data_IF_607804476277
#
_entry.id   IF_607804476277
#
_cell.length_a   1.000
_cell.length_b   1.000
_cell.length_c   1.000
_cell.angle_alpha   90.00
_cell.angle_beta   90.00
_cell.angle_gamma   90.00
#
_symmetry.space_group_name_H-M   'P 1'
#
loop_
_entity.id
_entity.type
_entity.pdbx_description
1 polymer ?
#
# COMPACT_ATOMS: atom_id res chain seq x y z
N UNK A 1 -26.97 2.67 16.37
CA UNK A 1 -26.67 1.79 17.71
C UNK A 1 -25.25 1.98 17.53
N UNK A 2 -24.48 2.92 18.50
CA UNK A 2 -22.77 2.39 18.77
C UNK A 2 -22.89 1.00 19.50
N UNK A 3 -21.30 0.71 18.55
CA UNK A 3 -21.33 -0.68 18.58
C UNK A 3 -19.96 -0.44 19.68
N UNK A 4 -19.02 -1.37 20.17
CA UNK A 4 -17.74 -1.28 20.71
C UNK A 4 -16.79 -2.35 20.08
N UNK A 5 -16.02 -1.61 19.03
CA UNK A 5 -15.55 -2.15 18.49
C UNK A 5 -13.97 -2.34 18.36
N UNK A 6 -13.18 -3.41 18.24
CA UNK A 6 -12.04 -3.55 18.58
C UNK A 6 -10.98 -3.83 16.98
N UNK A 7 -10.07 -3.35 17.07
CA UNK A 7 -9.22 -2.76 15.75
C UNK A 7 -7.89 -3.60 16.46
N UNK A 8 -7.22 -4.74 15.98
CA UNK A 8 -6.53 -5.54 16.16
C UNK A 8 -5.40 -5.00 14.77
N UNK A 9 -3.93 -4.84 14.90
CA UNK A 9 -2.96 -4.10 14.22
C UNK A 9 -3.70 -2.71 13.78
N UNK A 10 -4.24 -1.92 14.43
CA UNK A 10 -4.89 -0.91 14.83
C UNK A 10 -3.80 0.70 14.98
N UNK A 11 -2.91 0.42 14.60
CA UNK A 11 -1.72 1.77 14.95
C UNK A 11 -1.18 1.49 13.41
N UNK A 12 -1.15 0.87 12.31
CA UNK A 12 -0.76 0.56 11.19
C UNK A 12 -1.33 1.85 10.00
N UNK A 13 -1.26 1.70 9.04
CA UNK A 13 -1.57 2.81 7.72
C UNK A 13 -2.69 2.82 7.29
N UNK A 14 -3.70 1.24 7.71
CA UNK A 14 -4.94 1.12 7.60
C UNK A 14 -5.94 0.99 8.74
N UNK A 15 -5.28 0.30 9.48
CA UNK A 15 -5.89 0.35 10.96
C UNK A 15 -6.19 1.34 11.63
N UNK A 16 -5.45 2.76 11.78
CA UNK A 16 -5.26 3.77 12.26
C UNK A 16 -6.59 4.59 11.92
N UNK A 17 -6.18 5.31 10.58
CA UNK A 17 -7.22 5.71 9.62
C UNK A 17 -8.49 5.09 9.94
N UNK A 18 -8.83 3.62 9.90
CA UNK A 18 -9.84 3.03 9.70
C UNK A 18 -10.77 3.13 11.31
N UNK A 19 -9.92 3.37 12.71
CA UNK A 19 -10.11 3.10 13.80
C UNK A 19 -10.43 4.63 14.22
N UNK A 20 -9.92 6.23 13.18
CA UNK A 20 -9.99 6.74 13.88
C UNK A 20 -11.47 7.51 12.92
N UNK A 21 -11.89 7.08 11.96
CA UNK A 21 -13.26 7.01 11.13
C UNK A 21 -14.61 6.45 12.27
N UNK A 22 -14.18 5.67 12.59
CA UNK A 22 -15.18 4.64 13.14
C UNK A 22 -15.36 5.35 14.60
N UNK A 23 -14.11 5.86 15.49
CA UNK A 23 -14.47 6.69 16.83
C UNK A 23 -15.39 7.33 16.64
N UNK A 24 -15.75 8.17 15.40
CA UNK A 24 -16.65 9.14 15.15
C UNK A 24 -18.02 8.43 15.82
N UNK A 25 -18.35 7.27 15.66
CA UNK A 25 -19.76 6.91 15.45
C UNK A 25 -19.80 5.71 16.90
N UNK A 26 -18.61 5.02 16.94
CA UNK A 26 -18.67 4.10 17.67
C UNK A 26 -17.40 3.95 19.29
N UNK A 27 -18.04 2.84 19.78
CA UNK A 27 -16.59 2.78 21.08
C UNK A 27 -15.64 2.03 20.39
N UNK A 28 -13.96 2.90 20.04
CA UNK A 28 -13.09 1.93 19.55
C UNK A 28 -11.82 1.59 20.03
N UNK A 29 -11.67 0.60 20.43
CA UNK A 29 -10.15 -0.45 21.14
C UNK A 29 -9.35 -0.60 20.14
N UNK A 30 -8.30 0.08 19.89
CA UNK A 30 -7.21 -0.38 19.63
C UNK A 30 -6.17 -1.47 20.04
N UNK A 31 -5.57 -2.29 19.67
CA UNK A 31 -4.68 -3.89 19.70
C UNK A 31 -3.48 -3.48 18.94
N UNK A 32 -2.19 -2.90 19.22
CA UNK A 32 -1.16 -3.45 18.45
C UNK A 32 0.14 -4.00 18.80
N UNK A 33 0.52 -4.56 18.41
CA UNK A 33 2.20 -5.45 19.40
C UNK A 33 3.15 -4.53 19.09
N UNK A 34 3.22 -3.42 18.18
CA UNK A 34 4.00 -2.59 17.68
C UNK A 34 4.21 -1.20 19.08
N UNK A 35 4.63 -1.64 20.06
CA UNK A 35 5.00 -1.03 21.36
C UNK A 35 4.88 0.93 21.18
N UNK A 36 6.05 0.45 20.19
CA UNK A 36 6.04 2.27 19.80
C UNK A 36 5.02 3.03 19.03
N UNK A 37 4.55 2.94 18.22
CA UNK A 37 3.37 2.83 17.38
C UNK A 37 2.32 3.31 18.38
N UNK A 38 2.37 2.14 19.50
CA UNK A 38 1.51 2.44 20.43
C UNK A 38 1.56 3.36 21.58
N UNK A 39 2.62 3.82 21.64
CA UNK A 39 2.71 4.74 22.56
C UNK A 39 2.97 6.15 21.69
N UNK A 40 3.13 6.39 20.67
CA UNK A 40 3.00 7.34 19.85
C UNK A 40 1.66 8.12 19.54
N UNK A 41 0.62 6.77 19.13
CA UNK A 41 -1.26 7.29 19.45
C UNK A 41 -1.23 7.51 20.58
N UNK A 42 -0.73 6.91 21.77
CA UNK A 42 -1.68 7.40 23.06
C UNK A 42 -1.35 8.68 23.24
N UNK A 43 -0.12 9.34 23.10
CA UNK A 43 0.27 11.02 22.58
C UNK A 43 -0.64 11.35 21.43
N UNK A 44 -0.97 11.18 21.07
CA UNK A 44 -1.83 11.79 19.65
C UNK A 44 -1.04 12.24 18.89
N UNK A 45 0.21 11.14 18.35
CA UNK A 45 0.85 11.51 17.22
C UNK A 45 0.54 10.17 16.47
N UNK A 46 0.65 10.64 15.27
CA UNK A 46 1.03 9.95 13.94
C UNK A 46 2.17 9.32 14.05
N UNK A 47 2.07 7.70 13.88
CA UNK A 47 3.27 6.94 13.32
C UNK A 47 3.68 7.18 11.80
N UNK A 48 2.80 7.54 10.95
CA UNK A 48 3.36 7.80 9.85
C UNK A 48 2.08 8.99 9.04
N UNK A 49 2.16 9.34 7.90
CA UNK A 49 1.95 10.72 7.45
C UNK A 49 0.12 9.93 6.91
N UNK A 50 -0.27 10.68 7.09
CA UNK A 50 -1.82 10.60 6.26
C UNK A 50 -2.75 11.66 6.51
N UNK A 51 -3.20 12.44 5.59
CA UNK A 51 -3.47 13.58 5.45
C UNK A 51 -5.01 14.09 6.29
N UNK A 52 -4.86 15.17 7.14
CA UNK A 52 -6.18 15.18 8.13
C UNK A 52 -5.75 14.49 9.20
N UNK A 53 -5.35 13.34 9.43
CA UNK A 53 -4.91 12.31 10.64
C UNK A 53 -4.56 12.73 12.03
N UNK A 54 -3.63 13.85 11.84
CA UNK A 54 -3.34 14.58 13.08
C UNK A 54 -4.37 14.71 14.11
N UNK A 55 -5.30 15.90 13.60
CA UNK A 55 -6.09 16.43 14.22
C UNK A 55 -7.19 15.27 14.36
N UNK A 56 -7.65 14.91 13.33
CA UNK A 56 -8.74 13.71 13.75
C UNK A 56 -8.40 12.41 14.64
N UNK A 57 -7.30 11.99 15.02
CA UNK A 57 -6.53 11.33 16.20
C UNK A 57 -6.76 11.81 17.66
N UNK A 58 -6.58 12.84 17.40
CA UNK A 58 -6.49 14.06 18.98
C UNK A 58 -8.24 14.04 19.29
N UNK A 59 -8.79 14.07 18.28
CA UNK A 59 -10.55 14.16 18.45
C UNK A 59 -11.12 12.61 18.73
N UNK A 60 -10.39 11.79 18.17
CA UNK A 60 -10.70 10.43 18.58
C UNK A 60 -10.51 9.64 19.92
N UNK A 61 -9.11 10.37 20.14
CA UNK A 61 -8.60 9.96 21.95
C UNK A 61 -9.73 10.78 22.75
N UNK A 62 -10.06 12.23 22.58
CA UNK A 62 -10.98 12.68 23.54
C UNK A 62 -12.26 12.06 23.39
N UNK A 63 -12.78 11.52 22.52
CA UNK A 63 -14.00 10.87 22.64
C UNK A 63 -13.78 9.76 23.17
N UNK A 64 -12.69 8.90 23.75
CA UNK A 64 -12.43 8.10 24.51
C UNK A 64 -11.97 6.53 24.13
N UNK A 65 -10.99 7.09 22.21
CA UNK A 65 -10.89 5.90 22.00
C UNK A 65 -9.52 4.87 22.68
N UNK A 66 -9.80 3.45 22.55
CA UNK A 66 -8.58 3.10 23.83
C UNK A 66 -7.39 2.55 22.90
N UNK A 67 -6.46 2.84 23.23
CA UNK A 67 -4.91 1.91 22.55
C UNK A 67 -4.41 1.34 23.15
N UNK A 68 -3.78 -0.03 22.88
CA UNK A 68 -3.74 -1.32 24.04
C UNK A 68 -2.94 -2.22 23.44
N UNK A 69 -2.03 -2.76 24.25
CA UNK A 69 -1.14 -3.37 23.71
C UNK A 69 -1.36 -4.73 23.80
N UNK A 70 -2.76 -5.02 24.86
CA UNK A 70 -3.33 -6.09 25.67
C UNK A 70 -4.29 -6.48 25.01
N UNK A 71 -4.28 -8.05 24.40
CA UNK A 71 -5.63 -8.29 23.53
C UNK A 71 -6.94 -8.48 24.58
N UNK A 72 -6.89 -8.30 26.09
CA UNK A 72 -7.91 -8.30 26.85
C UNK A 72 -9.20 -7.66 26.69
N UNK A 73 -8.75 -6.37 25.74
CA UNK A 73 -9.45 -5.45 25.68
C UNK A 73 -10.38 -5.73 24.88
N UNK A 74 -10.65 -6.50 23.98
CA UNK A 74 -11.26 -7.22 22.75
C UNK A 74 -12.30 -8.33 23.76
N UNK A 75 -12.33 -8.58 24.63
CA UNK A 75 -13.44 -9.11 25.09
C UNK A 75 -14.68 -8.47 25.27
N UNK A 76 -14.83 -7.47 25.42
CA UNK A 76 -16.23 -6.66 25.58
C UNK A 76 -16.72 -6.45 24.15
N UNK A 77 -15.78 -6.04 23.36
CA UNK A 77 -16.18 -5.79 21.61
C UNK A 77 -17.21 -6.58 20.91
N UNK A 78 -18.05 -5.93 20.25
CA UNK A 78 -19.14 -6.41 19.77
C UNK A 78 -19.01 -7.02 18.39
N UNK A 79 -17.36 -6.27 17.92
CA UNK A 79 -16.96 -6.79 16.48
C UNK A 79 -15.54 -6.32 16.86
N UNK A 80 -14.82 -7.34 16.33
CA UNK A 80 -13.50 -7.40 16.23
C UNK A 80 -12.68 -7.54 14.61
N UNK A 81 -12.32 -6.15 14.45
CA UNK A 81 -11.62 -6.07 13.07
C UNK A 81 -10.42 -6.57 13.10
N UNK A 82 -9.99 -7.41 12.18
CA UNK A 82 -8.58 -8.17 11.84
C UNK A 82 -7.78 -6.89 10.68
N UNK A 83 -6.47 -6.11 11.36
CA UNK A 83 -5.52 -5.63 9.72
C UNK A 83 -4.15 -5.73 10.13
N UNK A 84 -3.70 -6.63 9.49
CA UNK A 84 -2.61 -7.02 9.95
C UNK A 84 -1.83 -7.40 8.09
N UNK A 85 -0.43 -7.26 8.53
CA UNK A 85 0.07 -7.43 7.18
C UNK A 85 0.08 -9.01 6.63
N UNK A 86 -0.11 -9.52 5.65
CA UNK A 86 -0.21 -10.83 5.12
C UNK A 86 0.72 -10.88 3.97
N UNK A 87 2.03 -11.26 4.98
CA UNK A 87 2.68 -11.29 3.55
C UNK A 87 3.38 -12.21 2.37
N UNK A 88 3.82 -12.47 1.99
CA UNK A 88 4.40 -13.48 1.14
C UNK A 88 5.52 -13.87 1.54
N UNK A 89 6.29 -15.42 1.43
CA UNK A 89 7.36 -16.08 1.46
C UNK A 89 8.38 -15.81 0.28
N UNK A 90 9.28 -16.42 0.66
CA UNK A 90 10.53 -16.30 -0.64
C UNK A 90 10.42 -16.95 -1.55
N UNK A 91 9.15 -17.34 -1.58
CA UNK A 91 9.26 -18.24 -2.99
C UNK A 91 7.63 -17.56 -3.69
N UNK A 92 7.20 -16.18 -2.37
CA UNK A 92 5.86 -15.49 -3.21
C UNK A 92 5.00 -16.19 -3.48
N UNK A 93 4.67 -17.62 -2.41
CA UNK A 93 3.53 -18.04 -2.42
C UNK A 93 2.92 -17.60 -0.61
N UNK A 94 1.96 -17.53 -0.10
CA UNK A 94 1.14 -16.99 0.90
C UNK A 94 1.66 -17.35 2.01
N UNK A 95 1.97 -16.50 3.20
CA UNK A 95 2.40 -17.18 4.41
C UNK A 95 1.41 -16.60 5.47
N UNK A 96 1.00 -18.11 5.99
CA UNK A 96 -0.02 -18.64 7.01
C UNK A 96 0.24 -18.16 8.16
N UNK A 97 1.49 -18.51 8.24
CA UNK A 97 2.20 -18.47 9.79
C UNK A 97 1.73 -17.08 10.69
N UNK A 98 1.96 -15.89 10.54
CA UNK A 98 1.74 -14.67 10.63
C UNK A 98 -0.12 -14.99 11.04
N UNK A 99 -0.87 -15.02 10.14
CA UNK A 99 -2.34 -15.14 10.19
C UNK A 99 -2.41 -16.13 11.31
N UNK A 100 -1.70 -17.37 11.63
CA UNK A 100 -2.40 -18.52 12.44
C UNK A 100 -2.37 -18.61 13.60
N UNK A 101 -0.92 -17.96 13.51
CA UNK A 101 -0.46 -16.95 15.29
C UNK A 101 -1.68 -16.29 16.08
N UNK A 102 -2.06 -15.49 14.93
CA UNK A 102 -2.98 -14.52 15.67
C UNK A 102 -4.62 -15.05 15.99
N UNK A 103 -4.61 -15.75 15.12
CA UNK A 103 -6.00 -16.45 14.94
C UNK A 103 -5.89 -17.34 16.77
N UNK A 104 -4.84 -17.59 16.61
CA UNK A 104 -4.38 -18.85 17.86
C UNK A 104 -4.63 -17.94 19.12
N UNK A 105 -4.11 -16.88 19.26
CA UNK A 105 -4.39 -15.40 20.70
C UNK A 105 -5.89 -14.72 20.34
N UNK A 106 -6.61 -14.51 19.40
CA UNK A 106 -7.56 -14.25 19.25
C UNK A 106 -8.52 -15.47 20.05
N UNK A 107 -8.32 -16.81 19.82
CA UNK A 107 -9.24 -17.73 20.50
C UNK A 107 -9.45 -17.60 21.67
N UNK A 108 -8.28 -17.52 22.15
CA UNK A 108 -8.23 -16.74 24.07
C UNK A 108 -9.08 -15.68 24.50
N UNK A 109 -9.48 -14.76 23.66
CA UNK A 109 -9.81 -13.85 23.98
C UNK A 109 -11.15 -12.98 23.30
N UNK A 110 -11.67 -13.82 22.05
CA UNK A 110 -13.05 -13.73 21.58
C UNK A 110 -13.88 -14.43 22.31
N UNK A 111 -15.41 -13.84 22.44
CA UNK A 111 -16.63 -14.61 22.79
C UNK A 111 -17.54 -15.09 21.77
N UNK A 112 -18.09 -15.74 22.40
CA UNK A 112 -19.52 -15.92 22.01
C UNK A 112 -20.53 -14.55 21.50
N UNK A 113 -21.07 -15.08 20.38
CA UNK A 113 -21.87 -13.21 20.19
C UNK A 113 -21.33 -11.99 19.41
N UNK A 114 -19.73 -12.47 19.20
CA UNK A 114 -18.76 -11.04 18.67
C UNK A 114 -18.94 -11.46 17.52
N UNK A 115 -18.47 -10.57 16.11
CA UNK A 115 -18.38 -10.73 14.88
C UNK A 115 -16.61 -10.69 14.70
N UNK A 116 -16.16 -11.63 14.05
CA UNK A 116 -14.83 -10.90 13.47
C UNK A 116 -14.87 -10.75 12.25
N UNK A 117 -13.95 -9.44 12.03
CA UNK A 117 -13.99 -9.11 10.52
C UNK A 117 -12.71 -8.80 10.00
N UNK A 118 -12.62 -9.63 9.01
CA UNK A 118 -11.11 -9.63 8.35
C UNK A 118 -11.01 -8.44 7.27
N UNK A 119 -10.20 -7.82 7.70
CA UNK A 119 -10.31 -6.39 6.33
C UNK A 119 -8.45 -6.18 5.61
N UNK A 120 -7.47 -7.33 6.22
CA UNK A 120 -6.54 -7.70 5.49
C UNK A 120 -6.53 -8.59 4.24
N UNK A 121 -6.21 -7.94 3.28
CA UNK A 121 -5.90 -9.14 2.15
C UNK A 121 -5.44 -10.20 2.24
N UNK A 122 -6.15 -11.30 1.85
CA UNK A 122 -5.55 -12.77 2.10
C UNK A 122 -6.31 -13.21 0.86
N UNK A 123 -5.05 -14.71 1.09
CA UNK A 123 -5.08 -15.65 0.19
C UNK A 123 -6.88 -16.24 -0.13
N UNK A 124 -7.46 -16.47 -1.50
CA UNK A 124 -8.88 -16.88 -1.42
C UNK A 124 -8.83 -17.67 -0.65
N UNK A 125 -10.06 -18.02 -0.04
CA UNK A 125 -10.78 -18.92 0.95
C UNK A 125 -10.52 -18.75 2.34
N UNK A 126 -9.56 -17.77 2.54
CA UNK A 126 -8.84 -17.67 3.76
C UNK A 126 -9.75 -17.32 4.96
N UNK A 127 -10.67 -16.45 4.48
CA UNK A 127 -12.34 -15.95 5.81
C UNK A 127 -13.38 -17.55 6.19
N UNK A 128 -13.17 -18.48 4.65
CA UNK A 128 -14.02 -19.67 5.41
C UNK A 128 -13.25 -20.55 6.12
N UNK A 129 -11.95 -20.52 5.92
CA UNK A 129 -11.08 -21.40 6.71
C UNK A 129 -11.06 -21.45 8.05
N UNK A 130 -11.32 -19.78 8.55
CA UNK A 130 -11.62 -18.97 9.79
C UNK A 130 -12.60 -19.40 10.42
N UNK A 131 -13.84 -19.43 9.71
CA UNK A 131 -15.21 -19.66 9.61
C UNK A 131 -15.15 -20.88 10.36
N UNK A 132 -14.49 -22.23 10.05
CA UNK A 132 -14.45 -23.29 9.93
C UNK A 132 -13.70 -23.60 11.06
N UNK A 133 -12.54 -22.78 11.46
CA UNK A 133 -11.33 -23.07 12.45
C UNK A 133 -12.49 -22.62 13.96
N UNK A 134 -12.83 -21.75 14.07
CA UNK A 134 -13.51 -20.97 14.89
C UNK A 134 -14.93 -22.00 15.10
N UNK A 135 -15.72 -22.50 14.52
CA UNK A 135 -16.48 -23.89 14.67
C UNK A 135 -16.13 -24.95 14.86
N UNK A 136 -14.89 -25.10 14.77
CA UNK A 136 -14.19 -26.74 15.32
C UNK A 136 -13.81 -26.22 16.65
N UNK A 137 -13.46 -25.23 16.72
CA UNK A 137 -12.61 -25.07 18.57
C UNK A 137 -13.99 -24.37 19.24
N UNK A 138 -15.52 -24.64 18.52
CA UNK A 138 -16.36 -24.74 19.48
C UNK A 138 -16.86 -22.81 19.94
N UNK A 139 -16.00 -22.72 19.28
CA UNK A 139 -16.47 -20.41 19.23
C UNK A 139 -17.73 -19.82 18.38
N UNK A 140 -18.88 -19.86 18.78
CA UNK A 140 -19.65 -19.01 18.14
C UNK A 140 -19.63 -17.65 18.19
N UNK A 141 -18.63 -17.45 16.98
CA UNK A 141 -18.13 -16.28 16.37
C UNK A 141 -18.72 -16.09 15.09
N UNK A 142 -19.50 -14.81 14.59
CA UNK A 142 -19.96 -14.91 12.60
C UNK A 142 -18.33 -14.03 12.62
N UNK A 143 -18.11 -14.66 11.01
CA UNK A 143 -16.92 -13.68 10.54
C UNK A 143 -17.61 -13.44 9.46
N UNK A 144 -17.14 -12.28 8.77
CA UNK A 144 -17.45 -11.62 7.82
C UNK A 144 -15.77 -10.71 6.75
N UNK A 145 -15.67 -10.83 6.22
CA UNK A 145 -14.88 -10.19 5.07
C UNK A 145 -15.28 -8.92 4.80
N UNK A 146 -14.57 -7.88 4.90
CA UNK A 146 -14.70 -6.20 4.61
C UNK A 146 -13.37 -5.59 4.20
N UNK A 147 -13.31 -5.78 2.84
CA UNK A 147 -11.62 -5.63 2.61
C UNK A 147 -11.43 -3.99 2.64
N UNK A 148 -10.50 -3.66 2.75
CA UNK A 148 -10.06 -1.96 2.33
C UNK A 148 -9.27 -1.69 0.74
N UNK A 149 -9.95 -0.81 0.56
CA UNK A 149 -9.44 0.20 -0.62
C UNK A 149 -8.77 1.32 -0.92
N UNK A 150 -8.28 1.99 0.29
CA UNK A 150 -7.91 3.01 0.33
C UNK A 150 -6.10 2.93 0.27
N UNK A 151 -5.72 4.07 -0.48
CA UNK A 151 -4.46 4.47 -0.63
C UNK A 151 -3.97 5.43 0.21
N UNK A 152 -2.42 4.56 0.85
CA UNK A 152 -1.80 4.88 1.91
C UNK A 152 -1.47 6.56 1.70
N UNK A 153 -1.38 7.33 3.22
CA UNK A 153 -1.49 8.97 2.72
C UNK A 153 -2.71 9.80 2.59
N UNK A 154 -3.80 9.09 2.10
CA UNK A 154 -5.07 9.70 2.14
C UNK A 154 -6.01 8.69 2.69
N UNK A 155 -5.88 7.56 3.40
CA UNK A 155 -7.12 6.64 4.00
C UNK A 155 -8.20 7.60 4.69
N UNK A 156 -7.65 8.11 5.25
CA UNK A 156 -8.62 9.14 6.09
C UNK A 156 -9.89 9.79 5.30
N UNK A 157 -9.42 10.58 4.34
CA UNK A 157 -9.93 10.87 3.58
C UNK A 157 -11.26 9.62 2.10
N UNK A 158 -10.46 8.87 1.96
CA UNK A 158 -11.04 7.55 1.27
C UNK A 158 -12.00 6.89 2.04
N UNK A 159 -11.53 6.24 3.12
CA UNK A 159 -12.97 5.67 4.30
C UNK A 159 -13.96 6.42 4.19
N UNK A 160 -14.20 8.24 4.07
CA UNK A 160 -15.04 8.44 4.32
C UNK A 160 -15.96 8.64 2.72
N UNK A 161 -15.71 8.07 1.63
CA UNK A 161 -15.92 8.82 0.28
C UNK A 161 -15.93 7.52 -0.10
N UNK A 162 -15.15 6.51 -0.32
CA UNK A 162 -15.24 5.43 -0.85
C UNK A 162 -16.27 4.12 -0.19
N UNK A 163 -17.36 3.30 -1.65
CA UNK A 163 -17.87 2.00 -0.96
C UNK A 163 -17.44 1.38 -0.32
N UNK A 164 -17.91 0.83 1.26
CA UNK A 164 -17.52 -0.10 1.45
C UNK A 164 -17.73 -1.47 1.04
N UNK A 165 -16.93 -2.58 0.95
CA UNK A 165 -17.64 -3.76 0.54
C UNK A 165 -17.70 -4.79 1.89
N UNK A 166 -18.61 -5.27 1.68
CA UNK A 166 -19.22 -6.30 3.13
C UNK A 166 -19.88 -7.45 2.74
N UNK A 167 -19.33 -8.35 3.82
CA UNK A 167 -19.55 -9.97 3.36
C UNK A 167 -19.44 -10.37 4.64
N UNK A 168 -20.15 -11.86 4.50
CA UNK A 168 -21.00 -12.96 6.06
C UNK A 168 -21.01 -14.26 5.13
N UNK A 169 -20.82 -14.97 6.18
CA UNK A 169 -21.18 -16.47 6.10
C UNK A 169 -22.64 -16.61 6.36
N UNK A 170 -23.33 -15.59 7.45
CA UNK A 170 -24.59 -16.02 7.26
C UNK A 170 -25.34 -14.42 7.71
N UNK A 171 -26.15 -14.82 7.11
CA UNK A 171 -27.26 -13.01 7.65
C UNK A 171 -26.74 -12.57 8.95
N UNK A 172 -26.72 -13.02 9.65
CA UNK A 172 -26.02 -12.46 11.21
C UNK A 172 -24.90 -11.06 11.19
N UNK A 173 -23.75 -12.40 10.56
CA UNK A 173 -22.70 -11.94 9.69
C UNK A 173 -22.23 -10.56 9.37
N UNK A 174 -23.64 -10.95 8.08
CA UNK A 174 -23.60 -9.66 7.10
C UNK A 174 -24.46 -8.27 7.56
N UNK A 175 -25.38 -8.65 8.75
CA UNK A 175 -26.17 -7.68 9.25
C UNK A 175 -24.83 -6.77 10.30
N UNK A 176 -24.15 -7.56 10.69
CA UNK A 176 -23.08 -6.62 12.36
C UNK A 176 -22.18 -6.01 10.85
N UNK A 177 -21.49 -6.72 9.69
CA UNK A 177 -20.79 -6.19 8.54
C UNK A 177 -21.44 -4.59 8.41
N UNK A 178 -22.55 -4.56 8.26
CA UNK A 178 -23.23 -3.39 8.02
C UNK A 178 -23.35 -2.28 8.68
N UNK A 179 -24.24 -2.58 10.03
CA UNK A 179 -23.74 -2.08 11.26
C UNK A 179 -22.77 -1.32 11.73
N UNK A 180 -21.31 -1.49 11.19
CA UNK A 180 -20.00 -1.42 11.50
C UNK A 180 -20.10 -0.19 10.29
N UNK A 181 -20.37 -0.47 9.55
CA UNK A 181 -20.15 0.77 8.46
C UNK A 181 -21.00 1.57 8.09
N UNK A 182 -22.27 1.30 8.48
CA UNK A 182 -23.13 2.41 7.58
C UNK A 182 -23.09 3.65 8.48
N UNK A 183 -22.87 3.60 9.41
CA UNK A 183 -22.81 5.28 10.36
C UNK A 183 -21.56 6.34 9.57
N UNK A 184 -20.79 5.35 8.58
CA UNK A 184 -19.80 6.31 8.05
C UNK A 184 -20.34 7.19 6.78
N UNK A 185 -21.45 6.69 6.43
CA UNK A 185 -22.92 7.33 5.18
C UNK A 185 -22.37 7.10 3.59
N UNK A 186 -21.26 5.94 3.58
CA UNK A 186 -21.02 5.82 2.14
C UNK A 186 -22.24 4.41 1.87
N UNK A 187 -22.03 3.97 0.52
CA UNK A 187 -22.40 2.77 -0.27
C UNK A 187 -21.93 1.49 0.48
N UNK A 188 -22.93 0.41 0.93
CA UNK A 188 -22.36 -0.26 1.54
C UNK A 188 -22.73 -1.85 0.18
N UNK A 189 -21.63 -2.52 -0.46
CA UNK A 189 -21.72 -3.21 -1.60
C UNK A 189 -21.75 -4.37 -1.06
N UNK A 190 -22.90 -5.36 -0.50
CA UNK A 190 -22.83 -6.73 -0.17
C UNK A 190 -22.56 -7.82 -0.77
N UNK A 191 -21.28 -8.64 -0.83
CA UNK A 191 -21.04 -9.55 -1.55
C UNK A 191 -21.04 -10.95 -0.77
N UNK A 192 -20.89 -12.09 -1.66
CA UNK A 192 -20.09 -13.75 -0.69
C UNK A 192 -18.73 -13.54 -0.64
N UNK A 193 -18.16 -13.97 0.63
CA UNK A 193 -17.10 -13.79 1.33
C UNK A 193 -16.21 -13.91 0.37
N UNK A 194 -16.22 -15.11 -0.56
CA UNK A 194 -14.88 -15.06 -1.66
C UNK A 194 -15.22 -13.99 -2.68
N UNK A 195 -16.43 -13.83 -2.80
CA UNK A 195 -16.35 -12.87 -4.15
C UNK A 195 -15.48 -11.37 -3.44
N UNK A 196 -15.95 -11.19 -2.11
CA UNK A 196 -15.43 -10.00 -1.60
C UNK A 196 -13.23 -9.92 -1.72
N UNK A 197 -12.96 -10.94 -1.43
CA UNK A 197 -11.89 -11.81 -1.30
C UNK A 197 -11.23 -11.41 -2.59
N UNK A 198 -11.86 -11.68 -3.95
CA UNK A 198 -11.07 -11.77 -4.91
C UNK A 198 -11.22 -10.99 -5.59
N UNK A 199 -12.62 -10.00 -5.01
CA UNK A 199 -12.89 -8.32 -5.66
C UNK A 199 -11.28 -7.09 -5.63
N UNK A 200 -10.85 -7.48 -3.90
CA UNK A 200 -9.51 -7.19 -3.38
C UNK A 200 -8.23 -7.19 -4.26
N UNK A 201 -8.19 -8.73 -4.36
CA UNK A 201 -7.14 -9.10 -5.40
C UNK A 201 -7.45 -8.67 -6.80
N UNK A 202 -8.39 -8.76 -7.73
CA UNK A 202 -8.41 -8.37 -8.79
C UNK A 202 -8.10 -6.59 -9.05
N UNK A 203 -8.84 -5.78 -8.09
CA UNK A 203 -8.46 -4.56 -7.79
C UNK A 203 -7.17 -3.77 -8.16
N UNK A 204 -6.33 -4.97 -7.02
CA UNK A 204 -4.82 -4.45 -7.31
C UNK A 204 -4.40 -5.58 -8.22
N UNK A 205 -4.24 -6.31 -8.69
CA UNK A 205 -3.58 -6.99 -9.76
C UNK A 205 -4.28 -6.30 -11.04
N UNK A 206 -5.24 -5.52 -11.33
CA UNK A 206 -5.90 -4.92 -12.74
C UNK A 206 -4.72 -3.46 -12.51
N UNK A 207 -4.73 -2.70 -11.34
CA UNK A 207 -3.89 -0.97 -11.22
C UNK A 207 -2.48 -1.99 -11.58
N UNK A 208 -1.81 -3.28 -10.89
CA UNK A 208 -0.54 -3.63 -11.28
C UNK A 208 -0.11 -3.39 -12.24
N UNK A 209 -1.03 -4.43 -13.47
CA UNK A 209 -1.26 -4.61 -14.91
C UNK A 209 -0.76 -3.52 -15.44
N UNK A 210 -2.03 -2.31 -15.37
CA UNK A 210 -1.80 -1.36 -16.28
C UNK A 210 -1.08 -0.52 -16.26
N UNK A 211 -0.17 -0.02 -14.53
CA UNK A 211 1.06 -0.24 -14.62
C UNK A 211 2.63 -0.54 -15.68
N UNK A 212 2.20 -1.94 -15.57
CA UNK A 212 2.86 -2.66 -16.25
C UNK A 212 2.84 -2.04 -18.10
N UNK A 213 1.89 -2.22 -18.68
CA UNK A 213 1.15 -1.87 -19.77
C UNK A 213 1.74 -0.17 -20.20
N UNK A 214 1.88 0.14 -19.00
CA UNK A 214 2.19 1.91 -19.17
C UNK A 214 3.90 1.92 -19.35
N UNK A 215 4.57 0.87 -18.36
CA UNK A 215 5.66 0.97 -18.28
C UNK A 215 6.36 0.18 -19.45
N UNK A 216 5.42 -0.61 -20.32
CA UNK A 216 6.40 -1.54 -21.69
C UNK A 216 6.27 -0.65 -22.30
N UNK A 217 5.32 0.44 -22.72
CA UNK A 217 4.73 1.48 -24.01
C UNK A 217 5.81 2.47 -23.66
N UNK A 218 6.43 3.18 -22.54
CA UNK A 218 7.67 3.85 -22.47
C UNK A 218 8.77 3.23 -22.59
N UNK A 219 9.24 2.08 -22.10
CA UNK A 219 10.55 1.44 -22.75
C UNK A 219 10.61 1.23 -24.28
N UNK A 220 9.24 0.72 -25.02
CA UNK A 220 9.51 0.62 -26.55
C UNK A 220 9.38 2.05 -27.34
N UNK A 221 9.05 3.06 -26.37
CA UNK A 221 8.99 4.29 -27.28
C UNK A 221 10.94 4.91 -26.38
N UNK A 222 10.81 4.98 -25.48
CA UNK A 222 12.87 5.21 -25.65
C UNK A 222 13.56 4.51 -26.47
N UNK A 223 13.71 2.87 -26.60
CA UNK A 223 14.43 2.72 -27.57
C UNK A 223 14.44 2.89 -28.74
N UNK A 224 13.73 3.90 -29.22
CA UNK A 224 13.17 4.75 -30.22
C UNK A 224 13.74 6.61 -30.12
N UNK A 225 13.93 6.69 -28.80
CA UNK A 225 14.46 8.29 -28.22
C UNK A 225 12.98 8.78 -28.89
N UNK A 226 11.93 8.16 -28.20
CA UNK A 226 10.68 9.15 -28.49
C UNK A 226 9.96 9.29 -27.07
N UNK A 227 9.79 10.69 -26.85
CA UNK A 227 9.15 10.73 -25.97
C UNK A 227 7.70 10.15 -25.40
N UNK A 228 7.62 9.22 -24.36
CA UNK A 228 6.18 8.59 -24.26
C UNK A 228 5.35 9.28 -23.96
N UNK A 229 5.57 10.42 -23.02
CA UNK A 229 4.17 11.13 -22.53
C UNK A 229 3.68 12.17 -23.51
N UNK A 230 4.49 12.05 -24.56
CA UNK A 230 3.70 13.26 -25.34
C UNK A 230 2.86 12.12 -25.94
N UNK A 231 3.23 10.97 -26.70
CA UNK A 231 2.21 9.57 -27.09
C UNK A 231 1.16 9.43 -26.12
N UNK A 232 1.04 9.05 -24.76
CA UNK A 232 0.04 8.91 -23.74
C UNK A 232 -0.98 10.06 -23.60
N UNK A 233 -0.39 11.29 -23.90
CA UNK A 233 -1.20 12.52 -23.81
C UNK A 233 -2.27 12.32 -25.13
N UNK A 234 -1.34 12.00 -26.37
CA UNK A 234 -2.29 11.91 -27.71
C UNK A 234 -3.10 10.90 -27.30
N UNK A 235 -3.02 9.57 -26.89
CA UNK A 235 -3.73 8.48 -26.43
C UNK A 235 -5.73 8.80 -25.42
N UNK A 236 -5.07 9.59 -24.56
CA UNK A 236 -5.89 9.60 -23.89
C UNK A 236 -6.39 11.36 -24.00
N UNK A 237 -6.09 11.94 -24.91
CA UNK A 237 -6.89 13.34 -25.37
C UNK A 237 -8.38 13.04 -26.08
N UNK A 238 -9.28 13.62 -25.25
CA UNK A 238 -10.75 13.29 -26.03
C UNK A 238 -11.11 11.69 -26.20
N UNK A 239 -10.54 11.04 -25.79
CA UNK A 239 -10.80 9.36 -25.98
C UNK A 239 -10.57 8.46 -24.87
N UNK A 240 -12.22 8.38 -24.20
CA UNK A 240 -12.71 7.74 -23.14
C UNK A 240 -11.95 6.37 -22.89
N UNK A 241 -11.77 5.42 -24.49
CA UNK A 241 -11.22 4.13 -23.86
C UNK A 241 -9.63 4.19 -23.47
N UNK A 242 -8.72 4.76 -23.60
CA UNK A 242 -7.64 5.48 -23.18
C UNK A 242 -7.20 6.38 -21.78
N UNK A 243 -8.47 6.86 -21.53
CA UNK A 243 -8.90 8.05 -20.33
C UNK A 243 -7.85 7.26 -19.12
N UNK A 244 -8.09 6.28 -18.52
CA UNK A 244 -7.95 5.93 -17.23
C UNK A 244 -6.03 5.00 -17.68
N UNK A 245 -5.65 5.30 -18.78
CA UNK A 245 -4.49 5.03 -18.75
C UNK A 245 -3.31 5.40 -17.51
N UNK A 246 -2.43 4.92 -16.64
CA UNK A 246 -1.49 5.38 -16.00
C UNK A 246 -0.19 5.80 -16.57
N UNK A 247 0.34 7.05 -16.06
CA UNK A 247 1.46 7.17 -16.33
C UNK A 247 2.79 5.91 -16.31
N UNK A 248 3.76 6.01 -17.31
CA UNK A 248 5.10 5.18 -16.30
C UNK A 248 5.56 5.67 -15.35
N UNK A 249 6.53 4.31 -14.56
CA UNK A 249 7.01 4.68 -13.04
C UNK A 249 7.09 4.00 -12.40
N UNK A 250 8.26 3.94 -11.67
CA UNK A 250 8.74 2.74 -10.67
C UNK A 250 7.43 1.96 -9.67
N UNK A 251 6.40 1.58 -10.28
CA UNK A 251 4.98 0.93 -10.03
C UNK A 251 5.30 -0.11 -8.96
N UNK A 252 5.38 -0.10 -7.58
CA UNK A 252 6.06 -0.33 -6.44
C UNK A 252 4.99 -0.07 -5.28
N UNK A 253 5.53 -0.59 -4.13
CA UNK A 253 4.69 -0.99 -2.90
C UNK A 253 4.50 -2.25 -2.10
N UNK A 254 4.08 -2.13 -1.58
CA UNK A 254 4.03 -3.78 -0.46
C UNK A 254 2.66 -4.18 -0.68
N UNK A 255 1.65 -4.01 -1.79
CA UNK A 255 0.40 -4.77 -1.64
C UNK A 255 0.47 -4.96 -3.53
N UNK A 256 0.89 -4.28 -4.78
CA UNK A 256 0.79 -4.72 -5.49
C UNK A 256 1.34 -5.99 -6.52
N UNK A 257 2.57 -6.19 -6.22
CA UNK A 257 3.32 -7.00 -6.35
C UNK A 257 2.68 -8.04 -5.62
N UNK A 258 2.56 -8.43 -4.33
CA UNK A 258 2.11 -9.45 -3.84
C UNK A 258 0.79 -9.73 -3.85
N UNK A 259 -0.19 -8.82 -4.10
CA UNK A 259 -1.44 -9.72 -4.44
C UNK A 259 -1.58 -10.23 -5.81
N UNK A 260 -0.61 -9.95 -6.71
CA UNK A 260 -0.02 -10.30 -8.15
C UNK A 260 0.01 -11.96 -8.57
N UNK A 261 0.91 -12.02 -7.18
CA UNK A 261 1.57 -13.15 -6.77
C UNK A 261 0.76 -14.27 -5.98
N UNK A 262 -0.13 -13.58 -5.24
CA UNK A 262 -0.80 -14.33 -4.64
C UNK A 262 -2.01 -14.94 -5.82
N UNK A 263 -2.94 -14.57 -6.11
CA UNK A 263 -3.16 -14.93 -7.35
C UNK A 263 -2.57 -15.82 -8.29
N UNK A 264 -1.37 -15.58 -8.79
CA UNK A 264 -0.93 -16.13 -9.19
C UNK A 264 -0.72 -17.78 -8.83
N UNK A 265 -0.45 -17.73 -7.48
CA UNK A 265 -0.59 -19.07 -6.93
C UNK A 265 -1.73 -19.86 -6.52
N UNK A 266 -2.92 -18.69 -5.97
CA UNK A 266 -3.79 -19.44 -6.59
C UNK A 266 -4.73 -20.44 -7.73
N UNK A 267 -4.09 -19.58 -8.83
CA UNK A 267 -4.30 -19.89 -10.03
C UNK A 267 -3.11 -21.24 -10.31
N UNK A 268 -3.13 -22.09 -9.67
CA UNK A 268 -1.91 -22.42 -10.10
C UNK A 268 -0.12 -22.45 -10.89
N UNK A 269 -0.07 -21.02 -10.18
CA UNK A 269 0.93 -20.76 -11.27
C UNK A 269 0.51 -20.72 -12.58
N UNK A 270 -0.24 -20.30 -13.05
CA UNK A 270 -0.91 -20.30 -14.55
C UNK A 270 -1.70 -18.59 -15.16
N UNK A 271 -1.61 -17.93 -13.81
CA UNK A 271 -1.46 -16.44 -14.46
C UNK A 271 -0.72 -15.30 -15.07
N UNK A 272 -0.39 -16.04 -16.48
CA UNK A 272 1.23 -15.80 -17.05
C UNK A 272 0.76 -13.76 -17.15
N UNK A 273 -0.39 -13.52 -17.18
CA UNK A 273 -0.63 -11.72 -17.47
C UNK A 273 0.01 -11.34 -16.24
N UNK A 274 -0.13 -11.64 -15.10
CA UNK A 274 0.47 -11.57 -13.53
C UNK A 274 2.07 -11.61 -13.38
N UNK A 275 2.47 -12.70 -13.85
CA UNK A 275 3.90 -13.02 -14.36
C UNK A 275 4.53 -11.70 -14.82
N UNK A 276 4.00 -11.66 -16.61
CA UNK A 276 4.71 -10.62 -17.81
C UNK A 276 4.61 -9.19 -16.75
N UNK A 277 3.40 -8.97 -15.73
CA UNK A 277 3.40 -7.76 -15.51
C UNK A 277 4.96 -7.28 -14.24
N UNK A 278 4.56 -8.17 -13.57
CA UNK A 278 6.00 -8.64 -12.78
C UNK A 278 7.43 -8.09 -13.30
N UNK A 279 7.78 -8.67 -14.52
CA UNK A 279 8.57 -8.88 -15.22
C UNK A 279 9.34 -7.77 -15.93
N UNK A 280 8.00 -6.83 -16.19
CA UNK A 280 8.15 -5.27 -16.82
C UNK A 280 8.07 -4.54 -15.68
N UNK A 281 7.28 -4.53 -14.19
CA UNK A 281 7.34 -3.50 -13.51
C UNK A 281 8.47 -3.44 -12.58
N UNK A 282 9.29 -4.24 -12.26
CA UNK A 282 10.18 -4.89 -11.63
C UNK A 282 11.93 -5.15 -12.20
N UNK A 283 11.93 -5.21 -13.72
CA UNK A 283 13.01 -4.41 -14.53
C UNK A 283 12.96 -3.38 -15.10
N UNK A 284 12.17 -2.67 -14.47
CA UNK A 284 12.06 -0.98 -14.80
C UNK A 284 13.55 -0.19 -14.57
N UNK A 285 13.59 -0.62 -13.47
CA UNK A 285 14.73 0.05 -13.20
C UNK A 285 16.23 -0.64 -13.63
N UNK A 286 16.68 -1.48 -13.74
CA UNK A 286 17.43 -2.13 -14.48
C UNK A 286 17.57 -1.63 -15.96
N UNK A 287 16.51 -1.35 -16.86
CA UNK A 287 16.19 -0.68 -18.24
C UNK A 287 16.50 0.37 -17.97
N UNK A 288 16.56 1.42 -17.13
CA UNK A 288 16.67 2.41 -16.67
C UNK A 288 17.98 2.84 -17.05
N UNK A 289 18.87 1.85 -16.03
CA UNK A 289 19.85 1.66 -16.01
C UNK A 289 21.28 1.40 -17.28
N UNK A 290 20.43 0.56 -18.17
CA UNK A 290 20.82 0.21 -19.22
C UNK A 290 20.79 1.47 -20.46
N UNK A 291 19.71 2.30 -19.79
CA UNK A 291 19.63 3.42 -21.37
C UNK A 291 20.50 4.52 -20.82
N UNK A 292 20.89 4.97 -19.19
CA UNK A 292 22.15 5.46 -18.49
C UNK A 292 23.49 5.32 -19.46
N UNK A 293 23.29 3.87 -19.01
CA UNK A 293 24.68 3.22 -19.33
C UNK A 293 25.31 3.85 -21.37
N UNK A 294 24.22 3.45 -21.52
CA UNK A 294 24.07 4.12 -23.74
C UNK A 294 24.43 5.31 -23.38
N UNK A 295 23.86 6.40 -22.33
CA UNK A 295 23.61 7.61 -22.74
C UNK A 295 24.91 8.62 -21.91
N UNK A 296 25.49 7.82 -20.85
CA UNK A 296 26.79 8.31 -20.35
C UNK A 296 27.54 7.33 -20.22
N UNK A 297 28.73 6.86 -21.32
CA UNK A 297 29.47 5.79 -21.23
C UNK A 297 30.82 5.76 -19.89
N UNK A 298 30.91 6.86 -19.94
CA UNK A 298 31.26 7.39 -18.11
C UNK A 298 31.10 7.02 -16.91
N UNK A 299 29.52 6.50 -16.95
CA UNK A 299 29.02 6.49 -15.68
C UNK A 299 29.57 6.27 -14.46
N UNK A 300 30.28 5.15 -14.56
CA UNK A 300 31.17 4.78 -13.34
C UNK A 300 32.01 5.73 -12.89
N UNK A 301 32.03 6.81 -13.90
CA UNK A 301 33.18 8.23 -12.69
C UNK A 301 32.38 9.11 -11.97
N UNK A 302 31.38 8.98 -12.69
CA UNK A 302 29.84 10.05 -11.85
C UNK A 302 29.40 9.61 -10.50
N UNK A 303 28.80 10.60 -10.12
CA UNK A 303 28.14 10.41 -9.20
C UNK A 303 26.85 10.45 -9.36
N UNK A 304 25.62 9.63 -9.09
CA UNK A 304 24.49 9.69 -9.43
C UNK A 304 23.22 10.30 -7.97
N UNK A 305 22.52 11.30 -7.83
CA UNK A 305 21.80 11.87 -7.43
C UNK A 305 20.57 11.15 -7.56
N UNK A 306 19.99 10.18 -6.16
CA UNK A 306 18.40 9.44 -6.80
C UNK A 306 17.32 10.59 -5.57
N UNK A 307 16.25 11.37 -6.50
CA UNK A 307 15.44 12.11 -5.56
C UNK A 307 14.20 11.19 -5.33
N UNK A 308 14.27 10.92 -3.97
CA UNK A 308 12.79 10.15 -3.49
C UNK A 308 13.16 8.33 -3.25
N UNK A 309 12.89 8.08 -2.07
CA UNK A 309 13.52 6.08 -1.63
C UNK A 309 11.85 5.93 -1.30
N UNK A 310 10.96 6.42 -1.20
CA UNK A 310 9.34 5.84 -0.80
C UNK A 310 8.94 5.24 -1.84
N UNK A 311 8.31 4.49 -2.16
CA UNK A 311 7.53 3.78 -2.90
C UNK A 311 6.84 4.27 -4.12
N UNK A 312 6.25 5.78 -3.35
CA UNK A 312 5.35 6.47 -4.11
C UNK A 312 5.18 8.08 -3.59
N UNK A 313 5.07 9.05 -4.51
CA UNK A 313 5.08 10.63 -4.25
C UNK A 313 4.40 10.60 -3.12
N UNK A 314 4.65 11.64 -1.92
CA UNK A 314 4.11 12.23 -0.68
C UNK A 314 4.00 11.06 0.40
N UNK A 315 4.60 10.24 0.65
CA UNK A 315 4.96 8.64 1.40
C UNK A 315 6.10 9.02 2.00
N UNK A 316 6.13 8.01 3.51
CA UNK A 316 7.09 7.98 4.21
C UNK A 316 7.53 6.45 4.03
N UNK A 317 6.49 5.46 3.39
CA UNK A 317 6.86 4.03 3.44
C UNK A 317 8.13 3.78 2.14
N UNK A 318 8.66 2.85 2.36
CA UNK A 318 9.68 2.47 1.50
C UNK A 318 9.74 1.18 1.32
N UNK A 319 8.83 0.35 2.18
CA UNK A 319 8.14 -1.29 1.52
C UNK A 319 8.30 -1.80 0.31
N UNK A 320 8.75 -2.41 0.02
CA UNK A 320 9.10 -2.49 -2.04
C UNK A 320 9.07 -1.63 -2.85
N UNK A 321 9.82 -0.33 -2.38
CA UNK A 321 10.15 0.73 -3.35
C UNK A 321 11.33 0.28 -4.53
N UNK A 322 11.22 0.02 -5.56
CA UNK A 322 12.20 0.48 -6.53
C UNK A 322 13.12 1.54 -7.11
N UNK A 323 13.25 2.49 -6.24
CA UNK A 323 14.32 3.15 -5.73
C UNK A 323 15.30 2.69 -4.84
N UNK A 324 15.12 1.37 -4.13
CA UNK A 324 16.07 0.88 -3.57
C UNK A 324 16.87 -0.01 -4.48
N UNK A 325 16.11 -1.14 -5.50
CA UNK A 325 17.15 -1.51 -6.32
C UNK A 325 17.32 -0.85 -7.08
N UNK A 326 16.79 0.41 -7.90
CA UNK A 326 17.81 1.07 -8.62
C UNK A 326 18.94 1.61 -7.79
N UNK A 327 18.88 2.40 -6.51
CA UNK A 327 20.19 2.14 -6.07
C UNK A 327 21.27 1.08 -6.25
N UNK A 328 21.23 -0.27 -5.53
CA UNK A 328 21.72 -1.29 -6.02
C UNK A 328 22.22 -1.30 -7.33
N UNK A 329 21.97 -1.07 -8.45
CA UNK A 329 22.00 -1.65 -9.47
C UNK A 329 23.31 -0.59 -9.96
N UNK A 330 22.96 1.00 -9.79
CA UNK A 330 23.83 2.05 -9.93
C UNK A 330 25.21 2.05 -9.35
N UNK A 331 25.09 1.41 -7.80
CA UNK A 331 26.05 1.34 -7.03
C UNK A 331 27.32 0.21 -7.77
N UNK A 332 27.01 -0.71 -8.92
CA UNK A 332 27.60 -1.88 -9.33
C UNK A 332 28.16 -0.52 -11.01
N UNK A 333 27.54 0.54 -11.29
CA UNK A 333 27.67 1.18 -12.49
C UNK A 333 28.11 2.31 -12.46
N UNK A 334 28.14 3.07 -11.19
CA UNK A 334 28.55 4.60 -11.53
C UNK A 334 29.64 4.62 -10.25
N UNK A 335 30.04 5.55 -10.09
CA UNK A 335 30.93 6.30 -9.10
C UNK A 335 30.51 6.34 -7.50
N UNK A 336 29.74 6.80 -7.69
CA UNK A 336 28.89 7.05 -5.71
C UNK A 336 27.11 7.25 -6.45
N UNK A 337 26.46 6.18 -5.36
CA UNK A 337 24.75 6.79 -5.62
C UNK A 337 25.03 7.44 -4.55
N UNK A 338 24.12 8.75 -4.35
CA UNK A 338 23.36 9.65 -3.12
C UNK A 338 22.03 9.27 -3.50
N UNK A 339 21.56 9.51 -1.52
CA UNK A 339 20.24 9.17 -1.94
C UNK A 339 19.36 10.08 -0.90
N UNK A 340 18.29 10.81 -1.22
CA UNK A 340 17.62 11.67 -0.48
C UNK A 340 16.21 11.43 -0.48
N UNK A 341 15.36 11.65 1.00
CA UNK A 341 13.86 12.11 0.46
C UNK A 341 13.47 12.64 1.35
N UNK A 342 12.54 13.62 1.23
CA UNK A 342 12.24 14.82 2.37
C UNK A 342 11.03 13.61 3.57
N UNK A 343 10.14 12.52 3.39
CA UNK A 343 9.63 12.21 4.36
C UNK A 343 10.23 10.77 4.74
N UNK A 344 11.06 9.83 4.04
CA UNK A 344 11.85 8.93 4.58
C UNK A 344 12.74 9.02 5.67
N UNK A 345 12.92 8.45 7.04
CA UNK A 345 13.64 8.08 7.87
C UNK A 345 15.01 6.76 7.73
N UNK A 346 15.59 7.16 6.97
CA UNK A 346 16.82 6.53 6.89
C UNK A 346 18.14 6.72 7.13
N UNK A 347 19.13 6.09 7.96
CA UNK A 347 19.93 7.05 8.61
C UNK A 347 21.22 6.74 7.32
N UNK A 348 20.65 6.51 6.12
CA UNK A 348 22.05 6.02 4.60
C UNK A 348 21.56 7.33 3.79
N UNK A 349 20.26 8.19 4.68
CA UNK A 349 20.01 9.29 3.20
C UNK A 349 20.78 10.27 3.27
N UNK A 350 21.39 11.06 2.47
CA UNK A 350 22.01 12.59 2.52
C UNK A 350 20.92 13.71 2.09
N UNK A 351 21.61 14.54 3.10
CA UNK A 351 21.33 16.15 2.86
C UNK A 351 20.77 16.48 1.52
N UNK A 352 19.79 16.78 0.98
CA UNK A 352 19.13 17.13 -0.17
C UNK A 352 20.41 18.31 -0.68
N UNK A 353 20.19 19.66 -0.35
CA UNK A 353 21.11 20.29 -0.72
C UNK A 353 22.54 19.80 -1.11
N UNK A 354 23.73 18.70 -0.50
CA UNK A 354 24.35 18.28 -0.49
C UNK A 354 24.23 16.90 -1.66
N UNK A 355 23.46 16.41 -1.96
CA UNK A 355 22.91 15.86 -2.97
C UNK A 355 23.19 16.73 -4.21
N UNK A 356 22.42 17.46 -4.13
CA UNK A 356 21.92 18.63 -5.49
C UNK A 356 23.52 19.03 -5.93
N UNK A 357 24.58 19.42 -4.89
CA UNK A 357 26.00 20.00 -4.99
C UNK A 357 26.78 19.16 -5.67
N UNK A 358 26.54 17.72 -4.86
CA UNK A 358 27.91 16.41 -4.94
C UNK A 358 27.70 15.70 -6.70
N UNK A 359 26.21 15.48 -6.78
CA UNK A 359 25.85 14.83 -7.91
C UNK A 359 25.94 15.18 -9.29
N UNK A 360 26.32 14.78 -10.07
CA UNK A 360 26.92 15.05 -11.70
C UNK A 360 25.15 14.69 -12.49
N UNK A 361 24.49 14.21 -11.86
CA UNK A 361 23.15 13.63 -12.60
C UNK A 361 21.98 12.98 -11.46
N UNK A 362 20.93 13.22 -11.91
CA UNK A 362 19.90 12.61 -10.82
C UNK A 362 19.00 11.97 -11.44
N UNK A 363 18.19 10.79 -10.74
CA UNK A 363 17.44 10.03 -10.72
C UNK A 363 15.83 10.43 -10.10
N UNK A 364 14.69 10.80 -10.54
CA UNK A 364 13.60 10.62 -9.97
C UNK A 364 13.26 9.69 -9.61
N UNK A 365 13.52 8.92 -8.66
CA UNK A 365 13.10 7.79 -7.64
C UNK A 365 11.64 7.73 -7.13
N UNK A 366 11.08 8.88 -6.52
CA UNK A 366 9.65 8.76 -6.25
C UNK A 366 9.25 10.64 -6.80
N UNK A 367 8.32 10.61 -6.98
CA UNK A 367 7.94 11.69 -7.91
C UNK A 367 7.17 12.76 -6.67
N UNK A 368 8.09 13.36 -5.66
CA UNK A 368 7.17 13.98 -4.53
C UNK A 368 7.10 15.52 -5.14
N UNK A 369 6.23 16.14 -4.55
CA UNK A 369 6.10 17.58 -5.24
C UNK A 369 6.85 18.37 -5.32
N UNK A 370 8.25 18.38 -4.09
CA UNK A 370 9.19 19.50 -3.78
C UNK A 370 10.08 19.22 -5.03
N UNK A 371 10.04 17.92 -5.71
CA UNK A 371 11.31 17.82 -6.56
C UNK A 371 10.66 18.24 -8.11
N UNK A 372 9.45 18.59 -8.23
CA UNK A 372 9.32 19.24 -9.71
C UNK A 372 10.26 20.83 -9.81
N UNK A 373 10.15 21.74 -9.26
CA UNK A 373 10.66 23.11 -9.48
C UNK A 373 11.91 23.25 -8.35
N UNK A 374 12.39 21.88 -7.75
CA UNK A 374 13.95 22.17 -6.96
C UNK A 374 14.95 22.44 -8.05
N UNK A 375 16.18 23.37 -7.88
CA UNK A 375 17.02 23.95 -8.59
C UNK A 375 17.97 22.63 -8.63
N UNK A 376 18.14 21.84 -9.71
CA UNK A 376 19.64 20.93 -10.28
C UNK A 376 20.44 21.38 -10.58
N UNK A 377 20.81 22.98 -10.84
CA UNK A 377 21.82 24.10 -11.25
C UNK A 377 22.35 23.36 -12.62
N UNK A 378 20.82 22.57 -13.48
CA UNK A 378 21.28 22.36 -14.93
C UNK A 378 21.81 20.89 -15.15
N UNK A 379 22.15 20.20 -14.29
CA UNK A 379 22.40 18.69 -14.42
C UNK A 379 21.73 18.23 -15.10
N UNK A 380 21.85 16.82 -15.81
CA UNK A 380 20.65 15.97 -15.85
C UNK A 380 20.32 15.22 -15.18
N UNK A 381 18.65 15.24 -15.64
CA UNK A 381 18.37 14.09 -14.88
C UNK A 381 17.18 13.50 -15.87
N UNK A 382 17.44 12.27 -15.31
CA UNK A 382 16.64 11.07 -15.56
C UNK A 382 15.07 10.55 -15.36
N UNK A 383 13.77 10.78 -15.51
CA UNK A 383 12.92 11.83 -14.84
C UNK A 383 12.18 10.51 -16.05
N UNK A 384 11.71 9.27 -15.79
CA UNK A 384 10.62 8.14 -16.08
C UNK A 384 8.96 9.02 -15.75
N UNK A 385 8.77 9.22 -14.61
CA UNK A 385 7.69 9.47 -14.45
C UNK A 385 7.23 10.94 -15.04
N UNK A 386 7.98 11.94 -15.78
CA UNK A 386 7.87 13.31 -16.55
C UNK A 386 7.72 14.41 -15.07
N UNK A 387 7.89 13.72 -14.33
CA UNK A 387 7.37 14.82 -12.90
C UNK A 387 7.78 16.83 -13.03
N UNK A 388 9.20 16.64 -13.62
CA UNK A 388 9.02 18.01 -14.36
C UNK A 388 8.62 19.03 -15.11
N UNK A 389 8.21 17.99 -15.91
CA UNK A 389 7.62 18.39 -17.63
C UNK A 389 8.25 18.35 -18.70
N UNK A 390 10.00 18.12 -18.48
CA UNK A 390 10.77 17.77 -19.47
C UNK A 390 10.88 17.15 -20.72
N UNK A 391 9.99 16.27 -20.55
CA UNK A 391 10.04 14.92 -20.88
C UNK A 391 10.59 13.76 -20.43
N UNK A 392 10.69 12.38 -20.96
CA UNK A 392 11.33 11.26 -19.62
C UNK A 392 12.13 10.68 -21.11
N UNK A 393 12.70 11.28 -21.93
CA UNK A 393 13.54 10.57 -22.79
C UNK A 393 15.18 10.44 -22.39
N UNK A 394 15.67 9.71 -22.06
CA UNK A 394 17.22 9.43 -21.35
C UNK A 394 18.33 9.25 -22.85
#
# INVERSE_FOLDING_TARGET
MSLTVGVVGGCGHVGLPLAIALAAHHEVRIVDIDLDAVARVRRGEMPFRDAGADEALGEALRRGMVVSDNPEVLRECNVVIVIIGTPVDEHLNPSFTVFDRLLNQLHEVLRAGQTLVLRSTVYPGTSERVQNDLRRRGLQVEVAFCPERVAEGVALEEIRRLPQIVSGFTPAGVAAARALFAPLGVELLELRPLEAELTKLFTNVYRYINFAVANQFYMLAAEWNIDFHRILHAMKHEYPRAAQMPAPGFAAGPCLLKDTMQMSAFNNNQFFLGHSAMLVNEGLPQFVVNRMLRRWPDLMTKRVGILGMAFKAESDDTRESLSYKLKKILSLVSGEVLTTDPYVSDPNLVEESRVVELADLFVIGAPHRRYRELDLKGKPVVDVWNHRGAGSVI
#
